data_IF_892367140824
#
_entry.id   IF_892367140824
#
_cell.length_a   1.000
_cell.length_b   1.000
_cell.length_c   1.000
_cell.angle_alpha   90.00
_cell.angle_beta   90.00
_cell.angle_gamma   90.00
#
_symmetry.space_group_name_H-M   'P 1'
#
loop_
_entity.id
_entity.type
_entity.pdbx_description
1 polymer ?
#
# COMPACT_ATOMS: atom_id res chain seq x y z
N UNK A 1 -16.36 -3.84 1.06
CA UNK A 1 -15.38 -3.42 1.89
C UNK A 1 -13.77 -3.95 2.09
N UNK A 2 -12.75 -2.81 1.64
CA UNK A 2 -11.83 -3.18 1.41
C UNK A 2 -11.43 -4.47 2.88
N UNK A 3 -10.27 -5.22 2.65
CA UNK A 3 -9.91 -6.23 3.74
C UNK A 3 -9.43 -5.54 4.76
N UNK A 4 -8.48 -4.25 5.08
CA UNK A 4 -7.88 -3.81 5.66
C UNK A 4 -8.25 -2.01 5.21
N UNK A 5 -7.95 -1.27 6.65
CA UNK A 5 -8.77 0.10 6.74
C UNK A 5 -7.59 0.70 6.56
N UNK A 6 -7.30 2.15 6.31
CA UNK A 6 -6.12 3.13 6.57
C UNK A 6 -5.73 3.45 8.17
N UNK A 7 -6.70 3.00 8.96
CA UNK A 7 -6.22 3.48 10.34
C UNK A 7 -5.33 2.33 10.97
N UNK A 8 -5.12 1.12 9.91
CA UNK A 8 -4.74 -0.28 10.60
C UNK A 8 -3.47 0.49 10.12
N UNK A 9 -2.97 0.85 8.75
CA UNK A 9 -1.69 1.18 8.40
C UNK A 9 -1.10 2.52 9.36
N UNK A 10 -1.99 3.18 9.78
CA UNK A 10 -1.39 4.43 10.76
C UNK A 10 -0.66 3.80 12.21
N UNK A 11 -0.94 2.62 12.44
CA UNK A 11 -0.03 2.07 13.55
C UNK A 11 1.69 1.90 13.44
N UNK A 12 2.23 1.93 11.62
CA UNK A 12 3.26 1.91 11.09
C UNK A 12 3.75 3.49 10.84
N UNK A 13 3.24 4.00 10.23
CA UNK A 13 3.24 5.49 9.77
C UNK A 13 2.29 6.06 10.47
N UNK A 14 2.70 6.98 11.41
CA UNK A 14 1.39 7.64 12.24
C UNK A 14 1.20 9.02 11.11
N UNK A 15 2.43 9.43 10.11
CA UNK A 15 1.89 10.32 9.07
C UNK A 15 1.50 10.35 8.14
N UNK A 16 0.29 10.61 8.06
CA UNK A 16 -0.83 10.09 6.34
C UNK A 16 -0.15 10.87 5.59
N UNK A 17 0.45 11.78 5.37
CA UNK A 17 1.33 12.50 3.93
C UNK A 17 2.22 11.61 4.01
N UNK A 18 3.22 11.10 4.62
CA UNK A 18 4.14 10.09 4.49
C UNK A 18 3.64 9.06 3.94
N UNK A 19 2.50 8.25 4.90
CA UNK A 19 1.79 7.15 4.14
C UNK A 19 1.84 7.22 2.84
N UNK A 20 0.74 8.45 2.28
CA UNK A 20 0.49 8.74 1.01
C UNK A 20 1.28 8.02 -0.31
N UNK A 21 2.87 8.88 0.40
CA UNK A 21 3.97 9.16 -0.44
C UNK A 21 4.61 7.63 -0.41
N UNK A 22 4.68 6.98 0.57
CA UNK A 22 5.33 6.12 0.70
C UNK A 22 4.08 4.80 -0.25
N UNK A 23 2.72 4.37 -0.06
CA UNK A 23 1.97 3.89 -0.97
C UNK A 23 2.10 3.74 -2.24
N UNK A 24 2.11 5.72 -3.06
CA UNK A 24 2.51 6.21 -4.00
C UNK A 24 3.25 5.42 -4.69
N UNK A 25 4.86 5.86 -4.07
CA UNK A 25 6.02 4.57 -4.71
C UNK A 25 5.69 3.05 -4.89
N UNK A 26 5.33 2.82 -3.55
CA UNK A 26 5.48 1.36 -4.04
C UNK A 26 4.28 0.43 -4.29
N UNK A 27 3.10 1.14 -4.82
CA UNK A 27 1.68 1.27 -5.85
C UNK A 27 2.97 0.99 -7.21
N UNK A 28 3.51 2.48 -7.40
CA UNK A 28 4.34 2.53 -8.63
C UNK A 28 4.97 0.82 -9.49
N UNK A 29 5.84 0.97 -8.18
CA UNK A 29 7.03 -0.25 -8.47
C UNK A 29 6.39 -1.68 -8.99
N UNK A 30 4.91 -1.59 -7.92
CA UNK A 30 4.32 -2.73 -8.42
C UNK A 30 3.51 -2.95 -9.53
N UNK A 31 2.99 -1.77 -10.32
CA UNK A 31 2.29 -1.35 -11.76
C UNK A 31 3.81 -1.77 -12.43
N UNK A 32 4.99 -1.78 -12.36
CA UNK A 32 6.19 -1.93 -13.37
C UNK A 32 6.45 -3.49 -13.34
N UNK A 33 5.79 -4.26 -12.49
CA UNK A 33 6.50 -5.73 -12.73
C UNK A 33 6.89 -5.79 -11.47
N UNK A 34 7.82 -5.16 -10.48
CA UNK A 34 8.19 -5.70 -9.17
C UNK A 34 7.59 -6.53 -8.38
N UNK A 35 8.38 -7.58 -7.72
CA UNK A 35 7.34 -8.47 -6.54
C UNK A 35 6.66 -8.05 -5.46
N UNK A 36 5.49 -8.03 -6.03
CA UNK A 36 5.06 -8.20 -4.65
C UNK A 36 5.24 -8.77 -3.33
N UNK A 37 5.60 -8.29 -2.57
CA UNK A 37 5.47 -8.97 -0.87
C UNK A 37 4.50 -10.03 -0.17
N UNK A 38 3.38 -9.65 -0.86
CA UNK A 38 1.83 -9.97 -0.24
C UNK A 38 0.96 -10.56 -1.28
N UNK A 39 0.74 -11.87 -1.39
CA UNK A 39 -0.42 -12.09 -2.57
C UNK A 39 -1.03 -11.16 -2.86
N UNK A 40 -1.33 -11.03 -4.21
CA UNK A 40 -1.88 -10.46 -5.21
C UNK A 40 -3.77 -10.74 -5.10
N UNK A 41 -4.58 -10.13 -3.76
CA UNK A 41 -6.04 -11.07 -3.82
C UNK A 41 -6.70 -10.50 -5.17
N UNK A 42 -6.63 -9.76 -6.22
CA UNK A 42 -7.14 -9.19 -6.89
C UNK A 42 -7.13 -7.38 -6.49
N UNK A 43 -6.36 -7.20 -5.86
CA UNK A 43 -6.02 -5.53 -5.68
C UNK A 43 -5.88 -4.70 -6.55
N UNK A 44 -5.89 -3.37 -6.13
CA UNK A 44 -5.70 -2.61 -7.47
C UNK A 44 -3.67 -2.09 -7.33
N UNK A 45 -2.94 -2.30 -8.39
CA UNK A 45 -1.69 -1.85 -8.06
C UNK A 45 -1.79 0.01 -8.12
#
# INVERSE_FOLDING_TARGET
MARITVDDCLEFIPNRFELTLAESYRARQISIGNTALVDENNDKP
#
